data_IF_833053953126
#
_entry.id   IF_833053953126
#
_cell.length_a   1.000
_cell.length_b   1.000
_cell.length_c   1.000
_cell.angle_alpha   90.00
_cell.angle_beta   90.00
_cell.angle_gamma   90.00
#
_symmetry.space_group_name_H-M   'P 1'
#
loop_
_entity.id
_entity.type
_entity.pdbx_description
1 polymer ?
#
# COMPACT_ATOMS: atom_id res chain seq x y z
N UNK A 1 -7.45 -44.85 -31.91
CA UNK A 1 -7.72 -43.80 -32.66
C UNK A 1 -8.23 -43.14 -31.54
N UNK A 2 -7.31 -42.13 -30.43
CA UNK A 2 -7.77 -41.32 -29.47
C UNK A 2 -8.11 -39.88 -30.11
N UNK A 3 -8.75 -39.51 -30.08
CA UNK A 3 -9.10 -37.89 -30.19
C UNK A 3 -9.22 -37.35 -28.64
N UNK A 4 -8.18 -36.56 -28.50
CA UNK A 4 -7.41 -35.56 -27.31
C UNK A 4 -8.66 -34.18 -27.77
N UNK A 5 -9.14 -33.62 -27.58
CA UNK A 5 -9.88 -32.10 -27.03
C UNK A 5 -9.20 -31.17 -26.37
N UNK A 6 -8.57 -30.59 -26.32
CA UNK A 6 -7.13 -29.89 -25.81
C UNK A 6 -8.60 -28.20 -25.84
N UNK A 7 -9.00 -28.41 -24.10
CA UNK A 7 -9.33 -27.17 -24.10
C UNK A 7 -9.11 -26.35 -23.89
N UNK A 8 -9.50 -25.00 -24.93
CA UNK A 8 -8.75 -23.61 -24.82
C UNK A 8 -8.99 -23.10 -23.42
N UNK A 9 -8.14 -23.16 -22.68
CA UNK A 9 -8.57 -22.26 -20.94
C UNK A 9 -7.90 -20.93 -21.62
N UNK A 10 -8.86 -19.80 -22.13
CA UNK A 10 -9.03 -18.38 -21.68
C UNK A 10 -8.74 -17.70 -20.86
N UNK A 11 -7.52 -17.79 -20.31
CA UNK A 11 -7.38 -16.69 -18.92
C UNK A 11 -7.14 -15.34 -19.48
N UNK A 12 -8.32 -14.88 -19.44
CA UNK A 12 -8.28 -13.44 -19.58
C UNK A 12 -7.44 -12.66 -18.64
N UNK A 13 -6.48 -12.24 -18.43
CA UNK A 13 -5.58 -11.61 -18.16
C UNK A 13 -6.38 -9.95 -18.11
N UNK A 14 -6.87 -10.11 -16.48
CA UNK A 14 -7.37 -8.33 -16.03
C UNK A 14 -6.54 -7.68 -15.16
N UNK A 15 -5.10 -8.05 -15.96
CA UNK A 15 -3.88 -6.74 -15.08
C UNK A 15 -3.65 -5.97 -15.89
N UNK A 16 -4.32 -5.32 -16.82
CA UNK A 16 -4.02 -4.52 -17.74
C UNK A 16 -4.64 -3.35 -17.67
N UNK A 17 -5.12 -2.88 -16.35
CA UNK A 17 -6.00 -1.88 -16.23
C UNK A 17 -6.00 -1.41 -15.03
N UNK A 18 -4.59 -1.14 -13.96
CA UNK A 18 -3.93 -0.42 -13.11
C UNK A 18 -2.81 0.43 -14.09
N UNK A 19 -3.32 1.58 -14.57
CA UNK A 19 -2.11 2.55 -14.16
C UNK A 19 -1.85 3.08 -12.93
N UNK A 20 -0.46 2.97 -12.48
CA UNK A 20 0.00 2.86 -11.77
C UNK A 20 -0.33 4.06 -10.23
N UNK A 21 -1.34 3.29 -9.59
CA UNK A 21 -2.32 4.24 -8.68
C UNK A 21 -1.63 4.61 -7.72
N UNK A 22 -0.28 3.79 -7.32
CA UNK A 22 0.59 3.98 -5.87
C UNK A 22 1.39 5.47 -6.70
N UNK A 23 2.24 5.27 -7.48
CA UNK A 23 2.85 6.79 -8.21
C UNK A 23 1.50 7.84 -7.85
N UNK A 24 0.44 7.53 -8.52
CA UNK A 24 -0.41 8.62 -9.05
C UNK A 24 -0.85 9.29 -7.42
N UNK A 25 -1.08 8.24 -6.33
CA UNK A 25 -1.43 8.22 -4.89
C UNK A 25 -0.04 9.10 -3.56
N UNK A 26 0.78 8.53 -4.39
CA UNK A 26 1.81 9.23 -3.96
C UNK A 26 2.54 10.85 -3.97
N UNK A 27 1.65 11.50 -5.25
CA UNK A 27 1.75 12.68 -5.96
C UNK A 27 0.54 13.48 -5.34
N UNK A 28 -0.03 12.90 -4.40
CA UNK A 28 -1.41 13.83 -3.92
C UNK A 28 -1.03 15.15 -3.47
N UNK A 29 -1.69 16.16 -3.21
CA UNK A 29 -1.11 17.50 -2.56
C UNK A 29 -1.03 17.23 -1.01
N UNK A 30 -2.03 16.66 -0.32
CA UNK A 30 -2.21 16.37 0.80
C UNK A 30 -1.20 16.25 1.72
N UNK A 31 -0.62 14.99 1.11
CA UNK A 31 0.23 13.89 1.45
C UNK A 31 1.78 14.86 0.92
N UNK A 32 2.15 14.92 0.15
CA UNK A 32 3.04 15.76 -0.11
C UNK A 32 3.73 17.02 1.37
N UNK A 33 2.39 17.49 0.84
CA UNK A 33 2.36 18.84 2.01
C UNK A 33 2.47 18.48 3.33
N UNK A 34 1.38 17.34 3.74
CA UNK A 34 1.98 16.72 5.42
C UNK A 34 3.60 16.32 5.28
N UNK A 35 4.02 15.64 4.53
CA UNK A 35 5.35 14.92 4.76
C UNK A 35 6.66 15.85 4.72
N UNK A 36 6.33 17.32 3.57
CA UNK A 36 7.38 18.22 3.56
C UNK A 36 7.69 19.07 4.90
N UNK A 37 6.44 19.20 5.39
CA UNK A 37 6.77 19.89 6.99
C UNK A 37 7.75 18.81 7.63
N UNK A 38 8.06 17.53 7.70
CA UNK A 38 8.87 16.60 8.49
C UNK A 38 10.00 16.35 7.54
N UNK A 39 10.17 16.99 5.98
CA UNK A 39 11.53 16.83 5.57
C UNK A 39 11.64 15.09 4.62
N UNK A 40 10.38 15.22 4.34
CA UNK A 40 10.39 13.92 3.60
C UNK A 40 10.07 13.85 1.93
N UNK A 41 10.61 13.32 1.50
CA UNK A 41 10.55 13.52 0.06
C UNK A 41 9.48 12.18 -0.43
N UNK A 42 8.60 12.68 -0.34
CA UNK A 42 6.68 11.20 -0.22
C UNK A 42 7.02 10.75 -1.48
N UNK A 43 6.56 10.99 -2.67
CA UNK A 43 7.25 10.02 -3.90
C UNK A 43 8.31 9.43 -3.90
N UNK A 44 9.44 10.11 -3.69
CA UNK A 44 10.72 9.34 -3.92
C UNK A 44 11.07 8.25 -3.11
N UNK A 45 10.66 8.76 -1.50
CA UNK A 45 10.45 7.30 -0.24
C UNK A 45 9.17 5.98 -0.58
N UNK A 46 7.77 6.72 -0.95
CA UNK A 46 7.24 5.33 -1.82
C UNK A 46 7.54 4.50 -2.93
N UNK A 47 8.29 5.42 -3.61
CA UNK A 47 8.87 4.61 -5.03
C UNK A 47 10.00 4.05 -4.66
N UNK A 48 10.92 3.91 -3.66
CA UNK A 48 11.98 2.87 -2.84
C UNK A 48 11.24 2.51 -1.78
N UNK A 49 10.46 2.50 -1.21
CA UNK A 49 9.38 1.13 -0.04
C UNK A 49 8.75 0.73 -1.46
N UNK A 50 8.03 1.06 -2.54
CA UNK A 50 7.48 0.10 -3.35
C UNK A 50 8.71 -1.42 -3.87
N UNK A 51 10.12 -0.85 -4.07
CA UNK A 51 10.91 -1.78 -4.43
C UNK A 51 12.06 -2.32 -3.44
N UNK A 52 10.95 -2.56 -2.13
CA UNK A 52 11.50 -3.82 -1.03
C UNK A 52 12.50 -2.80 -0.77
N UNK A 53 12.63 -1.63 -0.30
CA UNK A 53 13.53 -0.39 0.94
C UNK A 53 12.83 -0.74 1.91
N UNK A 54 13.64 -1.69 2.78
CA UNK A 54 13.08 -1.55 4.59
C UNK A 54 12.99 0.05 5.34
N UNK A 55 14.16 0.76 4.75
CA UNK A 55 14.35 1.87 5.54
C UNK A 55 13.11 2.88 4.82
N UNK A 56 12.72 3.00 3.62
CA UNK A 56 11.75 3.57 3.14
C UNK A 56 10.27 3.50 3.87
N UNK A 57 10.32 1.87 3.28
CA UNK A 57 8.67 1.73 3.89
C UNK A 57 8.94 1.82 5.88
N UNK A 58 9.81 2.46 6.65
CA UNK A 58 9.72 2.41 8.24
C UNK A 58 9.72 4.16 7.77
N UNK A 59 10.77 4.75 7.24
CA UNK A 59 9.84 6.36 6.86
C UNK A 59 8.34 6.54 7.00
N UNK A 60 7.59 5.68 5.99
CA UNK A 60 6.44 5.73 5.92
C UNK A 60 5.31 5.08 6.85
N UNK A 61 6.05 4.56 8.29
CA UNK A 61 5.62 4.07 9.07
C UNK A 61 5.51 4.80 10.12
N UNK A 62 6.32 5.60 10.13
CA UNK A 62 6.96 6.35 11.41
C UNK A 62 5.75 7.76 10.74
N UNK A 63 5.57 8.21 9.18
CA UNK A 63 5.33 9.28 9.10
C UNK A 63 3.56 9.50 9.41
N UNK A 64 2.90 7.81 9.84
CA UNK A 64 1.21 7.71 9.90
C UNK A 64 0.91 8.67 11.15
N UNK A 65 1.78 8.86 12.72
CA UNK A 65 0.73 9.41 13.66
C UNK A 65 0.60 11.25 13.26
N UNK A 66 1.23 11.57 12.67
CA UNK A 66 1.48 12.75 11.60
C UNK A 66 0.30 13.29 10.43
N UNK A 67 0.49 12.67 9.76
CA UNK A 67 -1.00 12.16 8.99
C UNK A 67 -2.50 12.43 9.55
N UNK A 68 -3.27 13.65 9.48
CA UNK A 68 -4.81 14.48 9.84
C UNK A 68 -5.51 14.93 9.14
N UNK A 69 -6.77 14.76 8.62
CA UNK A 69 -7.87 14.75 7.82
C UNK A 69 -7.82 13.86 6.65
N UNK A 70 -7.57 14.76 5.16
CA UNK A 70 -7.86 14.03 4.50
C UNK A 70 -5.95 13.19 3.92
N UNK A 71 -5.33 14.07 4.27
CA UNK A 71 -3.66 13.05 4.47
C UNK A 71 -3.62 11.92 5.32
N UNK A 72 -4.39 11.61 6.05
CA UNK A 72 -4.32 10.35 6.98
C UNK A 72 -5.39 9.58 6.28
N UNK A 73 -6.35 9.68 5.33
CA UNK A 73 -7.27 9.04 4.38
C UNK A 73 -6.04 8.67 3.02
N UNK A 74 -5.79 9.34 2.46
CA UNK A 74 -4.72 9.96 1.42
C UNK A 74 -3.29 8.74 2.03
N UNK A 75 -2.95 8.59 3.11
CA UNK A 75 -2.14 7.83 3.62
C UNK A 75 -2.52 6.42 3.77
N UNK A 76 -3.49 6.27 4.71
CA UNK A 76 -3.79 4.43 4.54
C UNK A 76 -3.90 3.98 3.13
N UNK A 77 -4.23 4.52 1.78
CA UNK A 77 -4.34 3.86 0.49
C UNK A 77 -3.05 3.93 0.47
N UNK A 78 -1.84 4.76 0.90
CA UNK A 78 -0.68 4.50 0.17
C UNK A 78 -0.21 3.44 0.76
N UNK A 79 -0.42 3.12 2.36
CA UNK A 79 -0.14 1.88 2.77
C UNK A 79 -0.66 0.76 3.00
N UNK A 80 -2.18 0.47 1.95
CA UNK A 80 -2.64 -1.05 1.63
C UNK A 80 -1.97 -1.25 0.35
N UNK A 81 -1.99 -0.10 -0.58
CA UNK A 81 -1.03 -0.10 -1.79
C UNK A 81 0.68 -1.19 -1.74
N UNK A 82 1.49 -0.31 -0.91
CA UNK A 82 2.50 -0.75 -0.35
C UNK A 82 2.04 -2.45 0.50
N UNK A 83 1.57 -2.66 0.87
CA UNK A 83 1.09 -4.14 1.74
C UNK A 83 0.63 -4.95 0.80
N UNK A 84 -0.04 -4.89 -0.80
CA UNK A 84 -0.53 -5.23 -1.72
C UNK A 84 0.68 -5.99 -2.63
N UNK A 85 1.97 -4.18 -2.65
CA UNK A 85 2.95 -4.82 -3.48
C UNK A 85 3.72 -5.84 -2.86
N UNK A 86 4.02 -5.38 -1.42
CA UNK A 86 5.52 -6.27 -1.11
C UNK A 86 4.99 -7.50 -0.76
N UNK A 87 3.66 -7.61 0.04
CA UNK A 87 2.57 -8.87 0.54
C UNK A 87 3.20 -8.73 1.89
N UNK A 88 1.97 -9.57 2.76
CA UNK A 88 2.31 -9.11 4.20
C UNK A 88 3.45 -9.94 5.03
N UNK A 89 4.55 -10.95 4.46
CA UNK A 89 5.66 -11.07 4.84
C UNK A 89 6.27 -9.56 4.93
N UNK A 90 6.85 -9.40 3.90
CA UNK A 90 7.93 -8.35 3.79
C UNK A 90 7.43 -6.90 4.31
N UNK A 91 6.37 -6.73 4.40
CA UNK A 91 5.90 -5.06 5.04
C UNK A 91 5.11 -5.99 6.76
N UNK A 92 4.95 -6.84 7.42
CA UNK A 92 4.80 -6.62 8.67
C UNK A 92 5.84 -7.68 9.63
N UNK A 93 7.13 -7.85 8.45
CA UNK A 93 8.52 -7.80 8.54
C UNK A 93 9.28 -6.68 9.53
N UNK A 94 8.96 -5.44 8.58
CA UNK A 94 9.59 -4.72 9.02
C UNK A 94 8.58 -4.03 9.95
N UNK A 95 7.03 -3.82 9.86
CA UNK A 95 6.13 -2.84 10.82
C UNK A 95 7.07 -3.49 12.62
N UNK A 96 7.50 -4.62 12.38
CA UNK A 96 7.46 -5.55 13.62
C UNK A 96 8.80 -4.70 14.37
N UNK A 97 9.97 -4.58 13.87
CA UNK A 97 10.66 -3.82 14.09
C UNK A 97 10.99 -2.28 14.74
N UNK A 98 9.76 -1.17 14.52
CA UNK A 98 9.01 -0.47 15.25
C UNK A 98 8.00 -0.81 16.35
N UNK A 99 8.07 0.50 17.21
CA UNK A 99 7.68 0.49 18.92
C UNK A 99 6.25 0.52 18.61
N UNK A 100 5.52 -0.50 19.61
CA UNK A 100 3.95 -0.96 19.83
C UNK A 100 3.32 0.05 19.52
N UNK A 101 3.33 1.23 20.07
CA UNK A 101 2.49 2.38 19.92
C UNK A 101 2.11 3.20 18.24
N UNK A 102 3.67 2.79 17.20
CA UNK A 102 3.64 2.93 16.31
C UNK A 102 2.85 1.81 15.34
N UNK A 103 3.02 0.39 15.67
CA UNK A 103 2.46 -0.43 15.11
C UNK A 103 1.43 -0.66 15.07
N UNK A 104 0.87 0.08 16.05
CA UNK A 104 -1.26 -0.10 16.52
C UNK A 104 -1.56 1.02 15.54
N UNK A 105 -0.73 2.41 15.16
CA UNK A 105 -1.03 3.51 14.79
C UNK A 105 -0.70 3.00 12.91
N UNK A 106 -0.50 2.16 12.64
CA UNK A 106 -0.56 1.45 11.06
C UNK A 106 -1.57 0.48 11.01
N UNK A 107 -1.73 -0.17 11.97
CA UNK A 107 -2.86 -1.45 11.52
C UNK A 107 -4.32 -0.28 12.12
N UNK A 108 -4.03 0.64 12.51
CA UNK A 108 -5.56 1.29 12.99
C UNK A 108 -5.76 2.35 11.14
N UNK A 109 -4.62 2.33 10.93
CA UNK A 109 -4.65 3.31 9.56
C UNK A 109 -4.61 2.09 8.06
N UNK A 110 -4.36 0.98 8.54
CA UNK A 110 -5.05 -0.03 7.62
C UNK A 110 -6.66 -0.29 7.83
N UNK A 111 -6.63 -0.51 8.91
CA UNK A 111 -8.04 -1.32 9.37
C UNK A 111 -9.07 0.00 9.26
N UNK A 112 -8.63 1.07 9.12
CA UNK A 112 -9.74 2.32 8.72
C UNK A 112 -9.64 2.21 6.75
N UNK A 113 -8.93 2.10 5.77
CA UNK A 113 -8.64 1.76 4.51
C UNK A 113 -9.22 0.27 4.43
N UNK A 114 -9.83 -0.39 4.64
CA UNK A 114 -10.34 -1.91 4.94
C UNK A 114 -11.82 -1.57 5.51
N UNK A 115 -12.06 -0.93 6.32
CA UNK A 115 -13.65 -0.71 6.54
C UNK A 115 -14.32 -0.10 5.88
N UNK A 116 -14.24 0.34 4.73
CA UNK A 116 -15.01 1.13 3.68
C UNK A 116 -15.95 0.30 2.97
N UNK A 117 -17.17 0.33 2.77
CA UNK A 117 -17.93 -0.90 1.90
C UNK A 117 -17.83 -1.16 0.70
N UNK A 118 -17.16 -0.31 -0.35
CA UNK A 118 -16.64 -0.32 -1.49
C UNK A 118 -15.52 -1.43 -1.91
N UNK A 119 -14.97 -1.56 -0.56
CA UNK A 119 -13.44 -2.49 -0.60
C UNK A 119 -13.66 -3.93 0.03
N UNK A 120 -15.01 -4.33 0.34
CA UNK A 120 -15.28 -5.76 0.90
C UNK A 120 -15.03 -6.56 -0.11
N UNK A 121 -14.88 -6.45 -1.57
CA UNK A 121 -14.88 -6.79 -2.93
C UNK A 121 -13.05 -7.32 -2.74
N UNK A 122 -12.37 -8.24 -2.80
CA UNK A 122 -10.94 -9.02 -2.97
C UNK A 122 -10.03 -9.02 -2.27
N UNK A 123 -9.29 -10.23 -2.06
CA UNK A 123 -9.64 -11.79 -1.38
C UNK A 123 -9.25 -11.51 -0.03
N UNK A 124 -10.18 -12.43 0.81
CA UNK A 124 -9.98 -13.67 1.96
C UNK A 124 -9.14 -14.41 1.34
N UNK A 125 -7.93 -14.39 1.42
CA UNK A 125 -6.82 -16.03 1.71
C UNK A 125 -6.27 -16.03 2.55
#
# INVERSE_FOLDING_TARGET
MTRLVIGLTLFLATVALRADTLKDASNWPDLVYSAKQRRIDYPATVARARHGDVAALAILFRHTPHTDGSGADSHCVVLRQLLQILGDQKFSSTLRHEPAPLRSKVTEALDFDFAHPWQKEFPLT
#
